data_IF_953480765428
#
_entry.id   IF_953480765428
#
_cell.length_a   1.000
_cell.length_b   1.000
_cell.length_c   1.000
_cell.angle_alpha   90.00
_cell.angle_beta   90.00
_cell.angle_gamma   90.00
#
_symmetry.space_group_name_H-M   'P 1'
#
loop_
_entity.id
_entity.type
_entity.pdbx_description
1 polymer ?
#
# COMPACT_ATOMS: atom_id res chain seq x y z
N UNK A 1 -5.31 58.26 -11.51
CA UNK A 1 -4.57 59.10 -11.63
C UNK A 1 -4.03 59.40 -10.06
N UNK A 2 -2.51 59.29 -9.70
CA UNK A 2 -1.80 60.53 -8.94
C UNK A 2 -1.68 60.06 -7.77
N UNK A 3 -1.85 59.38 -7.04
CA UNK A 3 -0.03 59.79 -5.78
C UNK A 3 0.00 59.01 -4.51
N UNK A 4 0.29 58.63 -3.97
CA UNK A 4 2.16 58.70 -3.71
C UNK A 4 2.28 57.77 -2.70
N UNK A 5 2.57 56.42 -2.94
CA UNK A 5 4.41 56.40 -2.78
C UNK A 5 4.59 57.19 -1.80
N UNK A 6 4.96 56.90 -0.83
CA UNK A 6 6.40 57.22 -0.30
C UNK A 6 6.56 58.08 1.00
N UNK A 7 6.27 57.69 1.69
CA UNK A 7 6.89 58.79 3.04
C UNK A 7 7.49 57.64 4.25
N UNK A 8 8.87 57.23 4.01
CA UNK A 8 9.75 57.38 4.87
C UNK A 8 9.35 56.35 6.26
N UNK A 9 10.12 54.73 6.13
CA UNK A 9 11.11 54.91 6.60
C UNK A 9 11.98 56.09 7.56
N UNK A 10 11.48 56.22 8.35
CA UNK A 10 11.73 56.21 9.90
C UNK A 10 11.70 56.18 11.14
N UNK A 11 11.74 54.77 11.46
CA UNK A 11 11.65 53.69 12.15
C UNK A 11 12.68 53.38 12.34
N UNK A 12 14.31 53.13 11.59
CA UNK A 12 15.27 52.67 11.65
C UNK A 12 15.60 52.35 13.41
N UNK A 13 16.13 50.93 13.59
CA UNK A 13 16.73 50.82 14.76
C UNK A 13 15.58 51.12 16.59
N UNK A 14 15.15 50.50 17.06
CA UNK A 14 15.55 49.30 18.24
C UNK A 14 15.61 47.86 18.39
N UNK A 15 16.23 47.38 17.90
CA UNK A 15 16.02 45.82 18.29
C UNK A 15 16.79 45.89 19.94
N UNK A 16 16.25 44.70 20.44
CA UNK A 16 16.73 44.46 21.88
C UNK A 16 15.67 44.02 22.73
N UNK A 17 15.78 43.07 23.82
CA UNK A 17 15.34 41.42 23.31
C UNK A 17 14.00 41.17 24.00
N UNK A 18 13.69 39.83 23.52
CA UNK A 18 12.99 39.01 24.39
C UNK A 18 13.18 39.01 26.03
N UNK A 19 11.78 38.90 26.46
CA UNK A 19 11.66 38.78 28.14
C UNK A 19 9.84 38.14 28.16
N UNK A 20 10.16 36.96 28.05
CA UNK A 20 8.82 36.00 27.86
C UNK A 20 8.07 36.42 29.09
N UNK A 21 7.09 36.91 29.03
CA UNK A 21 5.95 36.92 29.70
C UNK A 21 4.23 37.30 29.26
N UNK A 22 3.26 36.63 28.89
CA UNK A 22 2.37 37.06 29.30
C UNK A 22 1.00 37.64 28.10
N UNK A 23 0.89 36.75 27.61
CA UNK A 23 -0.96 36.79 27.60
C UNK A 23 -1.90 36.27 26.34
N UNK A 24 -2.21 35.28 26.83
CA UNK A 24 -4.04 34.70 26.79
C UNK A 24 -5.07 35.57 26.68
N UNK A 25 -5.98 35.65 25.53
CA UNK A 25 -7.18 36.17 25.57
C UNK A 25 -7.81 35.32 24.32
N UNK A 26 -9.17 34.81 24.46
CA UNK A 26 -9.95 33.69 24.68
C UNK A 26 -10.39 32.68 23.65
N UNK A 27 -10.31 31.37 23.94
CA UNK A 27 -10.92 30.53 22.88
C UNK A 27 -12.62 30.37 23.34
N UNK A 28 -13.01 30.21 22.53
CA UNK A 28 -14.71 30.28 23.33
C UNK A 28 -14.97 28.07 23.57
N UNK A 29 -15.65 28.47 24.57
CA UNK A 29 -15.73 26.86 25.85
C UNK A 29 -16.30 26.00 25.23
N UNK A 30 -15.38 25.12 25.39
CA UNK A 30 -15.59 23.46 25.18
C UNK A 30 -16.08 23.65 26.14
N UNK A 31 -16.96 22.75 26.75
CA UNK A 31 -17.62 21.80 27.75
C UNK A 31 -16.42 20.82 28.22
N UNK A 32 -16.60 20.87 28.88
CA UNK A 32 -15.31 19.38 29.16
C UNK A 32 -16.39 18.33 29.07
N UNK A 33 -15.80 17.72 27.64
CA UNK A 33 -15.84 16.20 27.77
C UNK A 33 -16.05 15.23 28.78
N UNK A 34 -17.04 15.29 29.14
CA UNK A 34 -17.47 14.27 30.83
C UNK A 34 -16.02 13.06 30.37
N UNK A 35 -15.46 12.81 31.26
CA UNK A 35 -14.68 11.26 31.12
C UNK A 35 -15.24 9.94 30.78
N UNK A 36 -16.48 9.76 31.06
CA UNK A 36 -17.52 8.90 30.46
C UNK A 36 -17.68 8.96 28.88
N UNK A 37 -17.73 10.19 28.31
CA UNK A 37 -18.13 10.78 27.20
C UNK A 37 -16.35 11.02 26.15
N UNK A 38 -15.68 11.21 26.95
CA UNK A 38 -14.67 10.83 25.94
C UNK A 38 -14.03 9.20 26.07
N UNK A 39 -14.14 8.51 26.92
CA UNK A 39 -13.60 7.08 26.74
C UNK A 39 -14.53 6.38 26.01
N UNK A 40 -16.39 6.63 26.06
CA UNK A 40 -16.61 6.35 24.42
C UNK A 40 -16.64 6.98 22.74
N UNK A 41 -16.47 8.06 23.25
CA UNK A 41 -15.87 8.59 21.96
C UNK A 41 -14.57 8.15 21.16
N UNK A 42 -13.71 8.04 21.81
CA UNK A 42 -12.66 7.24 21.81
C UNK A 42 -12.29 6.20 21.72
N UNK A 43 -13.35 5.11 22.28
CA UNK A 43 -13.64 3.72 21.62
C UNK A 43 -14.84 3.80 19.95
N UNK A 44 -15.55 4.63 20.04
CA UNK A 44 -15.60 4.43 18.55
C UNK A 44 -15.25 5.06 17.70
N UNK A 45 -14.31 6.09 17.95
CA UNK A 45 -13.48 6.37 17.03
C UNK A 45 -12.01 5.64 16.40
N UNK A 46 -11.70 5.01 17.51
CA UNK A 46 -10.65 3.91 17.65
C UNK A 46 -11.53 2.74 16.78
N UNK A 47 -12.30 2.00 17.25
CA UNK A 47 -13.61 1.01 16.59
C UNK A 47 -13.23 0.93 14.84
N UNK A 48 -14.02 2.23 14.28
CA UNK A 48 -14.39 2.99 12.96
C UNK A 48 -12.90 2.90 12.40
N UNK A 49 -11.94 3.30 13.17
CA UNK A 49 -10.19 3.56 12.29
C UNK A 49 -9.77 2.12 12.14
N UNK A 50 -9.88 1.09 12.97
CA UNK A 50 -9.81 -0.20 13.01
C UNK A 50 -10.48 -1.03 11.94
N UNK A 51 -11.79 -0.88 11.96
CA UNK A 51 -12.53 -1.30 11.26
C UNK A 51 -12.41 -0.92 9.29
N UNK A 52 -12.07 0.74 9.12
CA UNK A 52 -11.53 1.24 8.07
C UNK A 52 -9.89 0.56 7.83
N UNK A 53 -9.38 0.25 8.59
CA UNK A 53 -8.02 -0.36 8.25
C UNK A 53 -7.95 -1.54 7.63
N UNK A 54 -8.64 -2.22 8.24
CA UNK A 54 -9.64 -3.81 7.86
C UNK A 54 -10.02 -3.80 6.95
N UNK A 55 -11.06 -3.00 6.62
CA UNK A 55 -11.41 -3.85 4.97
C UNK A 55 -10.56 -2.82 4.30
N UNK A 56 -9.57 -2.14 4.43
CA UNK A 56 -8.63 -2.16 3.27
C UNK A 56 -7.60 -2.82 3.10
N UNK A 57 -7.54 -3.69 3.98
CA UNK A 57 -6.20 -4.95 4.23
C UNK A 57 -7.09 -6.02 3.27
N UNK A 58 -8.33 -6.28 3.76
CA UNK A 58 -9.49 -6.82 3.15
C UNK A 58 -9.44 -6.73 1.53
N UNK A 59 -9.58 -5.90 1.06
CA UNK A 59 -9.65 -5.17 -0.31
C UNK A 59 -8.16 -5.23 -1.08
N UNK A 60 -7.79 -4.94 -0.58
CA UNK A 60 -5.67 -5.49 -1.03
C UNK A 60 -5.55 -6.91 -0.85
N UNK A 61 -6.38 -7.53 0.03
CA UNK A 61 -5.77 -9.20 -0.14
C UNK A 61 -6.19 -10.16 -1.19
N UNK A 62 -7.82 -8.99 -1.61
CA UNK A 62 -8.67 -9.73 -3.20
C UNK A 62 -7.82 -9.67 -4.07
N UNK A 63 -7.03 -8.30 -4.04
CA UNK A 63 -6.89 -7.91 -5.45
C UNK A 63 -5.94 -8.36 -5.59
N UNK A 64 -4.94 -8.93 -4.75
CA UNK A 64 -3.39 -9.76 -4.77
C UNK A 64 -4.05 -11.56 -5.35
N UNK A 65 -4.98 -11.57 -4.54
CA UNK A 65 -6.14 -13.26 -4.72
C UNK A 65 -6.38 -13.25 -6.59
N UNK A 66 -7.15 -12.27 -6.60
CA UNK A 66 -7.48 -11.86 -8.02
C UNK A 66 -6.38 -12.04 -9.27
N UNK A 67 -4.96 -11.41 -8.84
CA UNK A 67 -4.07 -11.27 -9.58
C UNK A 67 -3.18 -13.08 -9.30
N UNK A 68 -3.12 -13.57 -8.42
CA UNK A 68 -2.63 -14.71 -8.58
C UNK A 68 -3.87 -15.63 -9.53
N UNK A 69 -5.28 -15.64 -9.91
CA UNK A 69 -6.19 -16.52 -10.26
C UNK A 69 -5.76 -15.87 -11.76
N UNK A 70 -5.77 -14.31 -12.25
CA UNK A 70 -5.27 -14.32 -13.21
C UNK A 70 -3.92 -14.99 -14.06
N UNK A 71 -2.49 -15.24 -12.69
CA UNK A 71 -1.74 -15.85 -13.47
C UNK A 71 -1.50 -17.72 -13.13
N UNK A 72 -2.27 -17.83 -12.74
CA UNK A 72 -2.63 -19.08 -12.60
C UNK A 72 -3.56 -19.74 -14.37
N UNK A 73 -4.52 -19.16 -14.22
CA UNK A 73 -5.37 -19.46 -15.75
C UNK A 73 -4.05 -18.71 -17.47
N UNK A 74 -2.87 -17.74 -17.33
CA UNK A 74 -2.18 -17.69 -17.97
C UNK A 74 -0.88 -18.84 -17.86
N UNK A 75 -0.66 -19.27 -16.90
CA UNK A 75 0.24 -20.65 -16.35
C UNK A 75 -0.84 -21.80 -17.63
N UNK A 76 -1.71 -22.18 -17.20
CA UNK A 76 -2.35 -22.89 -17.67
C UNK A 76 -2.60 -23.17 -19.41
N UNK A 77 -2.77 -21.81 -19.77
CA UNK A 77 -2.68 -21.40 -20.90
C UNK A 77 -1.67 -21.70 -22.04
N UNK A 78 -0.51 -21.40 -21.26
CA UNK A 78 0.89 -21.06 -21.45
C UNK A 78 1.33 -23.15 -21.60
N UNK A 79 0.46 -23.79 -20.71
CA UNK A 79 1.06 -25.07 -20.97
C UNK A 79 0.27 -25.92 -22.19
N UNK A 80 -1.43 -25.57 -22.59
CA UNK A 80 -1.66 -25.93 -23.29
C UNK A 80 -1.21 -25.78 -24.47
N UNK A 81 -0.81 -24.49 -24.80
CA UNK A 81 0.01 -24.02 -26.15
C UNK A 81 1.58 -24.75 -26.31
N UNK A 82 1.94 -25.11 -25.05
CA UNK A 82 3.39 -25.67 -25.26
C UNK A 82 3.37 -26.95 -25.96
N UNK A 83 2.07 -27.76 -25.56
CA UNK A 83 1.90 -29.41 -26.18
C UNK A 83 1.47 -28.96 -27.86
N UNK A 84 1.19 -27.92 -28.17
CA UNK A 84 1.64 -27.25 -29.93
C UNK A 84 2.37 -26.88 -30.20
N UNK A 85 3.64 -26.60 -29.48
CA UNK A 85 5.24 -25.96 -29.86
C UNK A 85 6.25 -27.04 -30.17
N UNK A 86 6.90 -26.61 -31.10
CA UNK A 86 7.81 -27.40 -31.21
C UNK A 86 8.93 -28.57 -29.96
N UNK A 87 9.69 -29.62 -30.73
CA UNK A 87 9.98 -30.45 -29.02
C UNK A 87 10.94 -29.41 -28.78
N UNK A 88 12.21 -29.11 -29.64
CA UNK A 88 12.75 -27.57 -28.85
C UNK A 88 12.16 -27.05 -28.04
N UNK A 89 10.98 -26.03 -28.13
CA UNK A 89 10.49 -25.34 -27.73
C UNK A 89 9.60 -26.22 -26.53
N UNK A 90 9.16 -27.31 -26.56
CA UNK A 90 8.45 -28.09 -25.24
C UNK A 90 9.46 -27.91 -24.34
N UNK A 91 11.20 -28.48 -24.17
CA UNK A 91 11.87 -29.14 -23.76
C UNK A 91 11.82 -27.27 -22.61
N UNK A 92 12.36 -26.98 -23.33
CA UNK A 92 12.91 -25.67 -22.41
C UNK A 92 11.36 -24.79 -22.07
N UNK A 93 10.68 -24.76 -22.42
CA UNK A 93 8.69 -24.00 -21.81
C UNK A 93 8.76 -25.05 -20.53
N UNK A 94 9.07 -26.61 -20.61
CA UNK A 94 8.56 -27.24 -19.26
C UNK A 94 9.28 -27.00 -18.20
N UNK A 95 10.61 -26.79 -17.86
CA UNK A 95 10.79 -26.43 -17.13
C UNK A 95 10.87 -24.89 -16.46
N UNK A 96 10.82 -24.03 -17.22
CA UNK A 96 10.16 -22.49 -16.72
C UNK A 96 8.75 -22.78 -16.29
N UNK A 97 8.04 -23.82 -16.91
CA UNK A 97 6.77 -24.03 -16.27
C UNK A 97 6.37 -24.52 -14.69
N UNK A 98 6.78 -25.00 -14.66
CA UNK A 98 7.36 -25.83 -13.41
C UNK A 98 8.31 -25.20 -12.34
N UNK A 99 8.37 -24.52 -13.06
CA UNK A 99 9.05 -23.32 -12.03
C UNK A 99 7.94 -22.09 -11.75
N UNK A 100 7.62 -21.78 -12.42
CA UNK A 100 6.45 -20.46 -12.67
C UNK A 100 5.35 -21.50 -11.66
N UNK A 101 5.02 -22.43 -11.70
CA UNK A 101 4.11 -23.02 -11.31
C UNK A 101 4.21 -22.98 -9.64
N UNK A 102 5.70 -23.57 -9.17
CA UNK A 102 6.02 -23.66 -7.68
C UNK A 102 5.69 -22.15 -7.49
N UNK A 103 6.17 -21.24 -7.65
CA UNK A 103 6.22 -19.63 -7.89
C UNK A 103 5.12 -19.34 -7.32
N UNK A 104 4.05 -19.38 -7.41
CA UNK A 104 2.68 -19.79 -7.70
C UNK A 104 1.99 -19.71 -6.56
N UNK A 105 2.57 -21.12 -6.44
CA UNK A 105 1.77 -21.80 -4.95
C UNK A 105 2.99 -21.04 -3.83
N UNK A 106 4.06 -21.12 -4.04
CA UNK A 106 4.52 -20.14 -2.80
C UNK A 106 3.79 -18.34 -2.84
N UNK A 107 3.91 -18.27 -3.60
CA UNK A 107 2.60 -16.85 -3.41
C UNK A 107 1.36 -17.87 -3.01
N UNK A 108 0.56 -18.11 -3.39
CA UNK A 108 -0.60 -18.13 -2.82
C UNK A 108 -0.59 -18.97 -0.71
N UNK A 109 0.57 -19.62 -0.79
CA UNK A 109 0.88 -19.74 0.49
C UNK A 109 1.08 -18.20 1.55
N UNK A 110 1.81 -17.62 0.88
CA UNK A 110 2.62 -16.19 1.55
C UNK A 110 0.95 -15.70 1.20
N UNK A 111 -0.22 -15.76 0.76
CA UNK A 111 -1.13 -14.63 0.76
C UNK A 111 -2.00 -15.40 1.60
N UNK A 112 -2.51 -16.66 2.62
CA UNK A 112 -2.67 -17.16 3.39
C UNK A 112 -1.95 -16.96 4.90
N UNK A 113 -0.69 -17.05 4.82
CA UNK A 113 0.04 -16.10 5.99
C UNK A 113 -0.39 -15.03 5.96
N UNK A 114 -0.20 -13.93 5.01
CA UNK A 114 -0.91 -11.81 5.16
C UNK A 114 -2.16 -12.13 5.52
N UNK A 115 -3.36 -12.78 5.55
CA UNK A 115 -4.45 -13.24 6.27
C UNK A 115 -4.50 -13.13 7.38
N UNK A 116 -3.12 -13.86 8.23
CA UNK A 116 -3.31 -13.84 9.61
C UNK A 116 -2.77 -13.08 10.30
N UNK A 117 -2.14 -12.07 9.41
CA UNK A 117 -0.72 -10.78 9.56
C UNK A 117 -1.34 -9.32 10.29
N UNK A 118 -0.13 -8.88 11.16
CA UNK A 118 -1.33 -7.79 11.82
C UNK A 118 0.06 -6.73 11.93
N UNK A 119 0.26 -5.28 12.05
CA UNK A 119 0.99 -4.24 11.98
C UNK A 119 2.15 -4.68 11.16
N UNK A 120 3.23 -4.58 11.49
CA UNK A 120 4.68 -4.56 10.68
C UNK A 120 4.43 -5.62 9.99
N UNK A 121 4.16 -6.72 10.72
CA UNK A 121 4.54 -8.29 9.87
C UNK A 121 3.86 -8.13 8.72
N UNK A 122 2.51 -7.49 8.42
CA UNK A 122 1.95 -7.38 7.44
C UNK A 122 2.66 -6.38 6.43
N UNK A 123 2.73 -5.23 6.69
CA UNK A 123 3.71 -4.87 5.47
C UNK A 123 4.49 -5.17 5.18
N UNK A 124 5.78 -6.22 5.73
CA UNK A 124 7.18 -6.82 5.32
C UNK A 124 6.56 -7.97 4.27
N UNK A 125 5.05 -8.89 4.97
CA UNK A 125 4.89 -9.81 4.52
C UNK A 125 3.87 -9.20 2.87
N UNK A 126 3.09 -8.59 2.40
CA UNK A 126 2.51 -7.33 1.71
C UNK A 126 3.65 -7.17 0.61
N UNK A 127 4.95 -6.82 0.83
CA UNK A 127 6.00 -6.03 0.54
C UNK A 127 6.71 -7.66 -0.57
N UNK A 128 7.38 -8.54 0.26
CA UNK A 128 7.48 -10.34 -0.38
C UNK A 128 6.53 -10.29 -1.02
N UNK A 129 4.93 -10.20 -0.77
CA UNK A 129 4.12 -11.35 -1.70
C UNK A 129 4.23 -10.19 -3.26
N UNK A 130 4.14 -8.99 -3.03
CA UNK A 130 3.78 -8.03 -4.02
C UNK A 130 5.07 -8.11 -5.29
N UNK A 131 6.15 -8.46 -4.42
CA UNK A 131 7.58 -9.10 -5.42
C UNK A 131 7.57 -10.21 -5.98
N UNK A 132 6.75 -11.02 -5.56
CA UNK A 132 6.92 -12.26 -5.98
C UNK A 132 5.66 -12.83 -7.35
N UNK A 133 4.78 -11.65 -6.53
CA UNK A 133 3.56 -11.71 -8.31
C UNK A 133 4.22 -11.42 -9.22
N UNK A 134 5.02 -10.16 -8.82
CA UNK A 134 5.91 -8.98 -10.06
C UNK A 134 7.26 -9.78 -10.58
N UNK A 135 7.60 -10.92 -10.19
CA UNK A 135 8.36 -11.71 -10.75
C UNK A 135 7.62 -13.09 -11.70
N UNK A 136 6.45 -13.63 -10.60
CA UNK A 136 5.56 -14.70 -11.79
C UNK A 136 5.38 -14.20 -12.85
N UNK A 137 4.74 -12.93 -12.84
CA UNK A 137 4.19 -11.93 -13.89
C UNK A 137 5.46 -11.89 -15.08
N UNK A 138 6.43 -11.53 -14.86
CA UNK A 138 7.54 -11.52 -15.57
C UNK A 138 8.29 -12.68 -16.41
N UNK A 139 8.02 -13.64 -15.18
CA UNK A 139 7.86 -14.84 -16.14
C UNK A 139 7.26 -15.83 -16.61
N UNK A 140 5.65 -14.90 -16.64
CA UNK A 140 4.76 -15.79 -17.66
C UNK A 140 5.19 -15.01 -18.80
N UNK A 141 5.13 -14.08 -18.64
CA UNK A 141 5.77 -13.35 -19.91
C UNK A 141 6.78 -13.83 -20.51
N UNK A 142 7.53 -13.90 -20.10
CA UNK A 142 8.81 -14.48 -20.61
C UNK A 142 8.51 -15.77 -21.42
N UNK A 143 7.84 -16.41 -20.70
CA UNK A 143 7.03 -18.08 -21.21
C UNK A 143 6.82 -17.74 -22.57
N UNK A 144 5.67 -16.64 -22.53
CA UNK A 144 4.66 -16.54 -23.63
C UNK A 144 5.28 -16.09 -25.09
N UNK A 145 6.60 -15.22 -24.50
CA UNK A 145 7.66 -15.09 -25.98
C UNK A 145 8.05 -16.31 -26.07
N UNK A 146 8.53 -16.96 -25.84
CA UNK A 146 9.28 -18.16 -26.24
C UNK A 146 8.23 -19.30 -26.92
N UNK A 147 6.69 -18.53 -26.93
CA UNK A 147 5.89 -19.71 -27.87
C UNK A 147 5.48 -18.68 -29.42
N UNK A 148 6.23 -17.25 -29.51
CA UNK A 148 5.80 -16.64 -30.26
C UNK A 148 7.08 -17.33 -31.77
#
# INVERSE_FOLDING_TARGET
>A
MKKLAWLVFLIFSLVLPVSCAQKEEPAPARKPVTEKQGKKEIGEAAETLLAYSEHKREDFQKQLAAQLEELRKKIAELEAKMEEAKPEIQARLKEKLQALEKQREEAQKRLAELQAAAGKAWEEMKAALDKALKELQAGSREAEKELE
#
